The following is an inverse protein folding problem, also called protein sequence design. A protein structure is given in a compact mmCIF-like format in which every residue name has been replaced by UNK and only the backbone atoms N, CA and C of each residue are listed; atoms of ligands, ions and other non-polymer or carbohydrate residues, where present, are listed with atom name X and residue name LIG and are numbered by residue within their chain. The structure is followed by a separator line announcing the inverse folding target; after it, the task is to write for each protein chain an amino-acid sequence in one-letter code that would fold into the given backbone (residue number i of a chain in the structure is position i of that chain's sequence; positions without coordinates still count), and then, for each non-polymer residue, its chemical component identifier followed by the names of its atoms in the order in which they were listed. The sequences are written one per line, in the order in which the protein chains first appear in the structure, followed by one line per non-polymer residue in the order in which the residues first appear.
data_IF_408238959461
#
_entry.id   IF_408238959461
#
_cell.length_a   1.000
_cell.length_b   1.000
_cell.length_c   1.000
_cell.angle_alpha   90.00
_cell.angle_beta   90.00
_cell.angle_gamma   90.00
#
_symmetry.space_group_name_H-M   'P 1'
#
loop_
_entity.id
_entity.type
_entity.pdbx_description
1 polymer ?
#
# COMPACT_ATOMS: atom_id res chain seq x y z
N UNK A 1 48.13 -33.45 -1.66
CA UNK A 1 46.64 -33.92 -2.80
C UNK A 1 45.94 -34.42 -2.01
N UNK A 2 44.51 -33.22 -2.43
CA UNK A 2 44.06 -33.33 -1.15
C UNK A 2 42.04 -34.29 -1.45
N UNK A 3 43.14 -35.39 -0.84
CA UNK A 3 41.77 -36.31 -1.66
C UNK A 3 40.19 -36.91 -0.29
N UNK A 4 40.30 -35.54 0.19
CA UNK A 4 39.24 -35.71 1.65
C UNK A 4 38.03 -35.25 1.21
N UNK A 5 37.81 -34.15 0.08
CA UNK A 5 36.60 -33.71 0.07
C UNK A 5 35.84 -33.98 -1.54
N UNK A 6 36.08 -35.37 -2.27
CA UNK A 6 35.40 -35.52 -3.43
C UNK A 6 34.62 -37.03 -3.12
N UNK A 7 34.57 -37.26 -2.42
CA UNK A 7 33.63 -38.77 -2.32
C UNK A 7 33.12 -38.52 -1.29
N UNK A 8 32.58 -37.48 -0.59
CA UNK A 8 31.38 -36.96 0.24
C UNK A 8 29.74 -36.22 -0.61
N UNK A 9 29.01 -36.91 0.08
CA UNK A 9 28.09 -35.46 -0.28
C UNK A 9 27.81 -34.37 0.51
N UNK A 10 27.79 -33.20 0.85
CA UNK A 10 27.81 -32.04 1.60
C UNK A 10 25.95 -31.64 1.62
N UNK A 11 25.78 -31.59 2.76
CA UNK A 11 24.32 -31.53 3.41
C UNK A 11 24.01 -30.24 3.76
N UNK A 12 23.81 -29.05 3.34
CA UNK A 12 23.16 -27.87 4.07
C UNK A 12 21.55 -27.93 4.23
N UNK A 13 21.61 -27.52 5.51
CA UNK A 13 20.02 -27.44 6.48
C UNK A 13 19.88 -25.73 6.40
N UNK A 14 18.83 -25.47 6.40
CA UNK A 14 18.07 -24.19 6.48
C UNK A 14 17.58 -23.70 8.00
N UNK A 15 16.85 -23.29 7.99
CA UNK A 15 15.78 -22.20 9.41
C UNK A 15 15.91 -23.18 10.30
N UNK A 16 14.79 -23.76 10.48
CA UNK A 16 14.36 -24.88 12.04
C UNK A 16 15.23 -25.75 11.64
N UNK A 17 15.29 -26.06 10.41
CA UNK A 17 16.04 -27.55 10.68
C UNK A 17 18.04 -27.26 10.83
N UNK A 18 18.21 -25.89 10.77
CA UNK A 18 19.77 -26.17 10.82
C UNK A 18 20.16 -25.87 12.46
N UNK A 19 18.84 -25.52 13.23
CA UNK A 19 18.96 -25.40 14.44
C UNK A 19 19.11 -26.83 15.28
N UNK A 20 18.48 -27.97 14.50
CA UNK A 20 18.17 -29.48 14.78
C UNK A 20 19.10 -30.39 14.25
N UNK A 21 19.59 -30.14 13.04
CA UNK A 21 20.28 -31.05 12.12
C UNK A 21 21.76 -30.67 12.02
N UNK A 22 21.90 -29.14 12.25
CA UNK A 22 23.08 -28.64 12.42
C UNK A 22 22.89 -27.94 11.11
N UNK A 23 24.16 -27.08 10.65
CA UNK A 23 24.10 -26.34 9.19
C UNK A 23 24.75 -26.59 8.34
N UNK A 24 26.09 -27.62 8.59
CA UNK A 24 26.63 -28.46 7.67
C UNK A 24 26.84 -29.97 7.56
N UNK A 25 26.69 -31.13 6.96
CA UNK A 25 26.78 -32.19 7.30
C UNK A 25 27.54 -32.87 5.98
N UNK A 26 28.45 -33.73 6.56
CA UNK A 26 29.32 -34.43 5.31
C UNK A 26 28.95 -35.84 5.27
N UNK A 27 28.02 -36.17 4.45
CA UNK A 27 27.71 -38.02 4.40
C UNK A 27 29.08 -38.51 3.11
N UNK A 28 29.22 -39.95 4.19
CA UNK A 28 30.21 -40.22 3.16
C UNK A 28 29.53 -41.66 2.79
N UNK A 29 28.67 -42.03 3.51
CA UNK A 29 28.12 -43.79 2.93
C UNK A 29 27.58 -43.98 2.14
N UNK A 30 27.00 -44.43 1.74
CA UNK A 30 26.83 -45.08 -0.17
C UNK A 30 24.92 -44.49 0.07
N UNK A 31 24.35 -43.56 -0.83
CA UNK A 31 23.24 -43.18 -0.31
C UNK A 31 22.88 -42.81 -1.98
N UNK A 32 21.28 -43.30 -2.28
CA UNK A 32 21.08 -43.51 -3.69
C UNK A 32 20.35 -42.49 -4.16
N UNK A 33 19.33 -41.74 -3.04
CA UNK A 33 18.43 -40.74 -3.16
C UNK A 33 18.77 -40.08 -2.81
N UNK A 34 18.37 -38.63 -2.42
CA UNK A 34 17.61 -37.54 -2.30
C UNK A 34 17.04 -37.69 -0.67
N UNK A 35 15.99 -38.88 -0.84
CA UNK A 35 15.24 -39.55 0.43
C UNK A 35 15.80 -40.34 1.13
N UNK A 36 17.14 -41.15 0.75
CA UNK A 36 17.91 -42.01 1.20
C UNK A 36 18.71 -41.11 2.02
N UNK A 37 19.30 -39.70 1.86
CA UNK A 37 19.92 -39.10 2.13
C UNK A 37 19.22 -38.39 3.61
N UNK A 38 18.18 -37.44 3.47
CA UNK A 38 17.12 -37.17 4.39
C UNK A 38 16.62 -38.41 5.35
N UNK A 39 16.55 -39.53 5.21
CA UNK A 39 16.33 -40.61 6.09
C UNK A 39 17.69 -40.59 7.03
N UNK A 40 18.69 -41.16 6.61
CA UNK A 40 20.13 -40.72 7.21
C UNK A 40 20.31 -39.73 8.03
N UNK A 41 20.41 -38.47 7.77
CA UNK A 41 20.51 -37.31 8.71
C UNK A 41 19.88 -37.02 9.45
N UNK A 42 18.35 -37.36 9.35
CA UNK A 42 16.95 -37.33 10.55
C UNK A 42 16.88 -38.13 10.74
N UNK A 43 17.65 -39.32 11.12
CA UNK A 43 17.78 -40.83 11.70
C UNK A 43 17.07 -40.52 13.05
N UNK A 44 17.73 -39.28 13.80
CA UNK A 44 17.93 -39.71 15.39
C UNK A 44 16.82 -38.37 15.81
N UNK A 45 16.16 -38.12 14.60
CA UNK A 45 14.69 -36.66 14.84
C UNK A 45 13.97 -37.16 14.41
N UNK A 46 12.64 -38.22 15.61
CA UNK A 46 11.90 -39.06 14.78
C UNK A 46 10.46 -38.44 14.40
N UNK A 47 10.51 -37.11 14.64
CA UNK A 47 9.12 -36.23 14.33
C UNK A 47 9.69 -35.57 12.77
N UNK A 48 11.16 -35.84 11.76
CA UNK A 48 11.51 -35.42 11.28
C UNK A 48 11.45 -36.31 9.91
N UNK A 49 11.26 -37.59 10.48
CA UNK A 49 11.17 -38.26 9.41
C UNK A 49 10.25 -38.64 8.13
N UNK A 50 9.34 -37.84 7.83
CA UNK A 50 8.69 -37.64 6.99
C UNK A 50 8.67 -36.01 6.16
N UNK A 51 9.55 -35.89 5.21
CA UNK A 51 9.73 -34.56 4.84
C UNK A 51 8.87 -34.23 4.14
N UNK A 52 8.17 -34.98 3.18
CA UNK A 52 6.95 -34.36 2.45
C UNK A 52 5.88 -33.40 2.74
N UNK A 53 5.61 -32.68 1.78
CA UNK A 53 5.20 -31.26 2.02
C UNK A 53 6.10 -30.27 3.69
N UNK A 54 6.95 -30.83 4.38
CA UNK A 54 7.19 -29.84 5.00
C UNK A 54 8.90 -29.68 4.96
N UNK A 55 9.56 -30.08 4.27
CA UNK A 55 10.99 -29.93 3.82
C UNK A 55 10.90 -29.85 2.00
N UNK A 56 11.55 -28.94 1.27
CA UNK A 56 12.28 -29.07 -0.09
C UNK A 56 13.51 -29.12 -0.01
N UNK A 57 14.15 -30.29 -0.91
CA UNK A 57 15.65 -30.19 -0.92
C UNK A 57 15.80 -29.74 -2.61
N UNK A 58 17.12 -29.32 -3.02
CA UNK A 58 17.90 -28.86 -3.38
C UNK A 58 18.99 -29.51 -3.95
N UNK A 59 19.56 -30.32 -5.12
CA UNK A 59 21.29 -30.64 -5.18
C UNK A 59 21.85 -29.53 -6.49
N UNK A 60 23.06 -29.37 -5.89
CA UNK A 60 23.65 -28.11 -6.66
C UNK A 60 23.35 -27.01 -7.09
N UNK A 61 22.09 -26.40 -6.64
CA UNK A 61 21.96 -25.41 -6.14
C UNK A 61 20.44 -25.27 -7.32
N UNK A 62 19.92 -26.40 -7.79
CA UNK A 62 18.55 -26.25 -8.06
C UNK A 62 17.82 -27.38 -7.76
N UNK A 63 16.37 -26.93 -7.17
CA UNK A 63 15.25 -27.94 -7.09
C UNK A 63 15.26 -29.07 -7.43
N UNK A 64 15.31 -30.17 -6.42
CA UNK A 64 15.18 -31.99 -7.05
C UNK A 64 13.60 -32.80 -6.25
N UNK A 65 13.76 -33.54 -6.68
CA UNK A 65 12.74 -34.57 -6.12
C UNK A 65 12.99 -35.59 -5.57
N UNK A 66 12.54 -36.25 -4.76
CA UNK A 66 13.29 -36.90 -3.46
C UNK A 66 13.44 -38.36 -3.77
N UNK A 67 13.39 -38.70 -5.21
CA UNK A 67 13.90 -39.84 -5.99
C UNK A 67 15.23 -39.64 -6.53
N UNK A 68 15.17 -38.05 -6.61
CA UNK A 68 16.68 -37.88 -7.15
C UNK A 68 17.60 -38.27 -7.08
N UNK A 69 18.59 -38.98 -8.20
CA UNK A 69 19.64 -39.62 -7.86
C UNK A 69 20.56 -38.56 -6.75
N UNK A 70 21.50 -39.16 -6.11
CA UNK A 70 22.87 -38.48 -5.72
C UNK A 70 24.20 -39.49 -5.82
N UNK A 71 25.34 -38.51 -6.14
CA UNK A 71 26.25 -38.79 -6.14
C UNK A 71 27.50 -38.12 -5.53
N UNK A 72 28.95 -38.02 -5.49
CA UNK A 72 29.85 -37.96 -4.17
C UNK A 72 30.40 -37.00 -4.90
N UNK A 73 30.29 -35.97 -4.11
CA UNK A 73 31.08 -34.91 -4.53
C UNK A 73 29.30 -33.65 -4.75
N UNK A 74 27.90 -34.13 -4.64
CA UNK A 74 27.01 -33.22 -4.86
C UNK A 74 26.71 -32.54 -3.39
N UNK A 75 26.18 -31.10 -3.82
CA UNK A 75 25.62 -30.39 -2.34
C UNK A 75 24.03 -30.60 -2.58
N UNK A 76 23.41 -31.01 -1.34
CA UNK A 76 21.87 -30.80 -0.98
C UNK A 76 21.71 -30.23 0.03
N UNK A 77 20.64 -29.22 -0.40
CA UNK A 77 20.31 -28.54 0.46
C UNK A 77 19.00 -28.63 0.52
N UNK A 78 18.33 -29.02 2.04
CA UNK A 78 17.79 -29.07 2.68
C UNK A 78 16.93 -27.91 3.74
N UNK A 79 15.77 -27.42 2.90
CA UNK A 79 15.17 -25.99 3.51
C UNK A 79 13.69 -26.47 4.03
N UNK A 80 12.69 -26.22 5.06
CA UNK A 80 11.86 -25.85 5.38
C UNK A 80 11.12 -24.71 4.39
N UNK A 81 9.89 -25.35 4.39
CA UNK A 81 8.74 -24.51 3.21
C UNK A 81 9.20 -22.77 3.50
N UNK A 82 9.08 -21.73 2.84
CA UNK A 82 9.24 -20.65 3.01
C UNK A 82 7.44 -20.44 3.20
N UNK A 83 7.18 -20.30 4.67
CA UNK A 83 5.80 -19.69 4.75
C UNK A 83 5.61 -20.50 6.21
N UNK A 84 5.07 -20.32 7.57
CA UNK A 84 5.14 -20.91 8.16
C UNK A 84 3.43 -21.20 8.42
N UNK A 85 3.01 -21.68 8.58
CA UNK A 85 1.33 -21.55 8.92
C UNK A 85 0.87 -23.52 9.64
N UNK A 86 1.00 -22.88 11.50
CA UNK A 86 0.35 -24.55 11.83
C UNK A 86 -1.18 -24.10 12.52
N UNK A 87 -1.67 -25.17 11.74
CA UNK A 87 -3.30 -25.68 12.02
C UNK A 87 -3.90 -25.15 13.09
N UNK A 88 -4.16 -24.41 13.85
CA UNK A 88 -4.48 -23.98 15.18
C UNK A 88 -6.35 -25.05 14.95
N UNK A 89 -6.80 -25.90 15.49
CA UNK A 89 -8.23 -26.43 15.13
C UNK A 89 -8.81 -26.26 16.64
N UNK A 90 -9.61 -25.51 16.74
CA UNK A 90 -10.89 -25.63 17.71
C UNK A 90 -11.50 -24.08 17.99
N UNK A 91 -12.04 -23.35 16.47
CA UNK A 91 -12.93 -22.70 16.37
C UNK A 91 -13.43 -22.21 15.41
N UNK A 92 -14.56 -22.84 14.88
CA UNK A 92 -15.43 -22.65 13.82
C UNK A 92 -15.54 -21.63 12.91
N UNK A 93 -15.16 -21.29 11.64
CA UNK A 93 -14.67 -19.75 10.75
C UNK A 93 -15.34 -18.79 11.05
N UNK A 94 -14.41 -17.57 11.22
CA UNK A 94 -14.98 -16.50 11.54
C UNK A 94 -15.58 -15.94 10.59
N UNK A 95 -17.19 -15.42 11.02
CA UNK A 95 -17.76 -15.10 9.77
C UNK A 95 -17.89 -13.24 10.18
N UNK A 96 -17.54 -12.53 9.34
CA UNK A 96 -18.28 -11.35 9.85
C UNK A 96 -18.83 -10.94 8.49
N UNK A 97 -20.01 -10.16 8.77
CA UNK A 97 -20.86 -9.13 7.52
C UNK A 97 -21.51 -8.35 7.73
N UNK A 98 -21.76 -6.86 7.18
CA UNK A 98 -21.95 -6.22 7.76
C UNK A 98 -22.61 -5.33 6.33
N UNK A 99 -23.61 -4.51 6.76
CA UNK A 99 -24.32 -3.34 5.74
C UNK A 99 -24.32 -1.94 6.73
N UNK A 100 -23.31 -1.06 6.13
CA UNK A 100 -22.55 0.35 7.43
C UNK A 100 -22.78 1.31 6.51
N UNK A 101 -23.08 2.56 7.02
CA UNK A 101 -23.26 3.83 6.47
C UNK A 101 -21.80 4.44 6.33
N UNK A 102 -21.07 4.09 7.59
CA UNK A 102 -19.81 4.58 7.65
C UNK A 102 -18.73 4.09 7.08
N UNK A 103 -17.96 5.01 6.36
CA UNK A 103 -16.31 4.39 5.68
C UNK A 103 -16.12 3.35 6.75
N UNK A 104 -15.47 2.27 5.82
CA UNK A 104 -15.53 0.69 6.00
C UNK A 104 -13.65 0.77 6.99
N UNK A 105 -13.96 0.24 7.72
CA UNK A 105 -11.99 0.36 8.43
C UNK A 105 -11.66 -1.01 8.06
N UNK A 106 -10.33 -0.87 6.54
CA UNK A 106 -9.85 -1.76 6.05
C UNK A 106 -8.95 -2.77 7.29
N UNK A 107 -8.20 -1.99 8.32
CA UNK A 107 -7.83 -2.24 9.11
C UNK A 107 -8.14 -3.57 10.01
N UNK A 108 -9.24 -2.87 10.77
CA UNK A 108 -10.29 -3.76 11.61
C UNK A 108 -10.60 -4.93 10.74
N UNK A 109 -11.07 -4.65 9.53
CA UNK A 109 -11.67 -5.92 8.61
C UNK A 109 -10.85 -6.90 8.27
N UNK A 110 -9.66 -6.69 8.41
CA UNK A 110 -8.13 -7.94 8.24
C UNK A 110 -8.04 -8.52 9.96
N UNK A 111 -8.12 -7.28 10.89
CA UNK A 111 -7.54 -7.89 11.28
C UNK A 111 -9.12 -9.25 12.61
N UNK A 112 -10.00 -8.55 12.18
CA UNK A 112 -10.79 -9.51 12.66
C UNK A 112 -11.29 -11.00 11.64
N UNK A 113 -10.66 -11.19 10.37
CA UNK A 113 -10.71 -12.73 10.15
C UNK A 113 -9.77 -13.53 10.48
N UNK A 114 -8.40 -12.84 10.74
CA UNK A 114 -7.27 -13.25 11.13
C UNK A 114 -7.08 -14.16 12.38
N UNK A 115 -6.83 -15.32 12.03
CA UNK A 115 -6.78 -16.58 13.00
C UNK A 115 -5.16 -16.99 13.02
N UNK A 116 -4.68 -17.43 14.09
CA UNK A 116 -3.01 -17.99 14.60
C UNK A 116 -2.74 -18.86 13.50
N UNK A 117 -3.72 -19.48 12.79
CA UNK A 117 -3.42 -20.90 11.12
C UNK A 117 -2.94 -20.33 10.27
N UNK A 118 -3.76 -18.75 9.75
CA UNK A 118 -3.37 -18.19 8.59
C UNK A 118 -2.39 -17.91 8.06
N UNK A 119 -2.07 -18.94 7.21
CA UNK A 119 -0.74 -18.28 6.27
C UNK A 119 -1.00 -16.81 5.44
N UNK A 120 -2.45 -17.11 5.15
CA UNK A 120 -2.68 -16.10 4.10
C UNK A 120 -3.77 -15.09 4.31
N UNK A 121 -4.22 -13.85 4.02
CA UNK A 121 -5.21 -13.28 3.69
C UNK A 121 -5.09 -12.75 2.69
N UNK A 122 -6.52 -12.38 1.86
CA UNK A 122 -6.62 -11.72 0.65
C UNK A 122 -7.78 -10.74 0.89
N UNK A 123 -7.68 -9.41 0.42
CA UNK A 123 -8.66 -8.76 0.27
C UNK A 123 -9.17 -7.85 -0.76
N UNK A 124 -10.34 -7.53 -1.07
CA UNK A 124 -10.62 -6.34 -1.99
C UNK A 124 -11.11 -5.57 -1.60
N UNK A 125 -11.12 -4.40 -2.48
CA UNK A 125 -11.56 -2.86 -2.34
C UNK A 125 -12.24 -2.43 -3.21
N UNK A 126 -14.04 -2.20 -3.26
CA UNK A 126 -14.88 -1.98 -4.53
C UNK A 126 -14.75 -0.40 -4.20
N UNK A 127 -13.95 0.52 -4.98
CA UNK A 127 -13.93 1.96 -4.38
C UNK A 127 -14.87 2.55 -5.80
N UNK A 128 -15.16 3.60 -5.42
CA UNK A 128 -16.59 4.51 -6.40
C UNK A 128 -15.40 5.53 -7.41
N UNK A 129 -15.48 5.02 -8.59
CA UNK A 129 -15.34 5.23 -9.75
C UNK A 129 -15.73 6.87 -9.98
N UNK A 130 -15.21 8.07 -10.73
CA UNK A 130 -15.20 9.28 -11.15
C UNK A 130 -15.86 8.81 -12.49
N UNK A 131 -15.77 8.23 -13.30
CA UNK A 131 -16.06 7.63 -14.72
C UNK A 131 -17.06 6.56 -14.47
N UNK A 132 -18.00 6.78 -15.64
CA UNK A 132 -18.76 5.51 -15.72
C UNK A 132 -19.26 5.59 -17.27
N UNK A 133 -19.46 4.85 -17.51
CA UNK A 133 -19.44 4.47 -19.67
C UNK A 133 -18.75 5.68 -20.01
N UNK A 134 -18.11 6.85 -19.79
CA UNK A 134 -17.31 7.82 -20.56
C UNK A 134 -18.18 9.22 -19.73
N UNK A 135 -18.94 9.28 -18.88
CA UNK A 135 -19.96 10.31 -18.10
C UNK A 135 -18.87 10.33 -16.84
N UNK A 136 -18.68 11.46 -16.54
CA UNK A 136 -18.59 11.75 -15.21
C UNK A 136 -19.67 11.44 -14.09
N UNK A 137 -19.23 10.80 -13.03
CA UNK A 137 -19.80 10.41 -12.11
C UNK A 137 -19.27 11.30 -10.86
N UNK A 138 -20.12 12.05 -10.15
CA UNK A 138 -19.49 12.52 -8.87
C UNK A 138 -19.86 11.79 -7.35
N UNK A 139 -21.16 11.23 -7.85
CA UNK A 139 -21.74 10.49 -6.76
C UNK A 139 -22.66 9.15 -6.85
N UNK A 140 -22.41 8.10 -5.76
CA UNK A 140 -22.89 7.52 -5.71
C UNK A 140 -23.95 6.95 -4.70
N UNK A 141 -25.45 6.85 -4.86
CA UNK A 141 -26.45 6.15 -4.05
C UNK A 141 -27.03 5.12 -4.24
N UNK A 142 -26.37 4.11 -2.90
CA UNK A 142 -26.53 2.68 -2.66
C UNK A 142 -27.80 2.39 -2.11
N UNK A 143 -29.26 2.05 -3.09
CA UNK A 143 -30.40 1.52 -1.99
C UNK A 143 -30.18 0.42 -1.96
N UNK A 144 -30.93 -0.13 -0.84
CA UNK A 144 -31.23 -1.85 -0.43
C UNK A 144 -32.40 -1.78 0.78
N UNK A 145 -32.87 -3.53 0.41
CA UNK A 145 -34.02 -3.59 1.34
C UNK A 145 -32.73 -4.56 2.54
N UNK A 146 -32.76 -4.13 3.40
CA UNK A 146 -31.60 -4.37 4.39
C UNK A 146 -31.51 -5.85 5.17
N UNK A 147 -33.09 -6.60 5.58
CA UNK A 147 -33.17 -7.87 6.05
C UNK A 147 -32.75 -8.53 5.00
N UNK A 148 -33.07 -8.46 3.83
CA UNK A 148 -32.73 -9.28 2.70
C UNK A 148 -31.32 -9.10 2.25
N UNK A 149 -30.64 -8.26 2.01
CA UNK A 149 -29.28 -8.18 2.03
C UNK A 149 -28.34 -8.60 3.09
N UNK A 150 -28.34 -8.35 4.23
CA UNK A 150 -28.02 -8.74 5.39
C UNK A 150 -28.04 -10.70 5.19
N UNK A 151 -29.01 -11.34 5.11
CA UNK A 151 -29.40 -12.79 4.96
C UNK A 151 -28.85 -12.84 4.00
N UNK A 152 -28.53 -12.48 2.56
CA UNK A 152 -28.24 -12.57 1.33
C UNK A 152 -26.20 -12.47 1.40
N UNK A 153 -25.99 -11.72 2.27
CA UNK A 153 -24.46 -11.45 3.00
C UNK A 153 -24.01 -12.81 3.81
N UNK A 154 -24.81 -13.28 4.70
CA UNK A 154 -24.60 -13.75 5.59
C UNK A 154 -24.61 -15.93 4.75
N UNK A 155 -24.98 -15.77 3.83
CA UNK A 155 -25.50 -16.73 2.86
C UNK A 155 -24.09 -16.98 2.31
N UNK A 156 -23.53 -15.98 1.13
CA UNK A 156 -22.25 -16.14 0.58
C UNK A 156 -21.38 -16.08 1.38
N UNK A 157 -21.22 -15.53 2.84
CA UNK A 157 -19.63 -15.60 3.60
C UNK A 157 -19.98 -16.88 3.70
N UNK A 158 -21.17 -17.88 4.25
CA UNK A 158 -21.07 -18.93 4.81
C UNK A 158 -20.71 -19.62 4.06
N UNK A 159 -21.31 -19.93 2.37
CA UNK A 159 -21.34 -20.92 1.37
C UNK A 159 -19.72 -20.52 0.39
N UNK A 160 -19.08 -19.03 0.54
CA UNK A 160 -17.75 -19.09 0.06
C UNK A 160 -16.50 -19.80 1.26
N UNK A 161 -16.94 -19.63 2.63
CA UNK A 161 -15.94 -20.57 3.52
C UNK A 161 -16.02 -21.24 3.21
N UNK A 162 -17.25 -22.61 3.17
CA UNK A 162 -17.39 -24.06 3.33
C UNK A 162 -16.29 -24.61 1.96
N UNK A 163 -16.93 -23.87 0.62
CA UNK A 163 -16.11 -24.27 -0.39
C UNK A 163 -14.76 -24.29 -0.59
N UNK A 164 -14.68 -22.78 0.22
CA UNK A 164 -12.32 -22.65 0.45
C UNK A 164 -11.94 -23.40 1.02
N UNK A 165 -12.75 -23.52 2.25
CA UNK A 165 -11.73 -24.37 3.23
C UNK A 165 -11.29 -22.80 4.61
N UNK A 166 -12.07 -21.69 4.64
CA UNK A 166 -11.34 -20.77 4.79
C UNK A 166 -11.44 -20.46 6.67
N UNK A 167 -10.82 -19.95 7.32
CA UNK A 167 -10.69 -19.99 8.68
C UNK A 167 -11.82 -18.50 9.21
N UNK A 168 -11.43 -18.00 8.23
CA UNK A 168 -12.39 -17.02 8.35
C UNK A 168 -12.55 -15.65 7.05
N UNK A 169 -14.01 -15.16 7.06
CA UNK A 169 -14.39 -14.46 6.17
C UNK A 169 -15.13 -13.14 6.47
N UNK A 170 -14.70 -11.90 6.01
CA UNK A 170 -15.63 -10.74 6.49
C UNK A 170 -16.17 -10.10 5.00
N UNK A 171 -17.83 -9.87 4.83
CA UNK A 171 -18.04 -9.29 3.27
C UNK A 171 -18.89 -7.86 4.15
N UNK A 172 -18.33 -6.39 3.98
CA UNK A 172 -18.75 -5.63 4.32
C UNK A 172 -18.98 -4.62 2.63
N UNK A 173 -20.55 -4.18 2.78
CA UNK A 173 -20.88 -2.57 1.84
C UNK A 173 -21.41 -1.89 2.49
N UNK A 174 -21.09 -0.70 2.21
CA UNK A 174 -21.79 0.27 2.37
C UNK A 174 -23.24 0.97 1.46
N UNK A 175 -23.89 1.23 2.58
CA UNK A 175 -25.61 1.95 2.14
C UNK A 175 -25.47 3.18 1.93
N UNK A 176 -26.39 4.23 1.32
CA UNK A 176 -26.38 5.47 1.04
C UNK A 176 -25.33 6.17 0.16
N UNK A 177 -25.03 7.39 0.40
CA UNK A 177 -24.46 8.06 -0.44
C UNK A 177 -23.03 8.27 -0.27
N UNK A 178 -22.31 7.99 -1.36
CA UNK A 178 -21.11 8.03 -1.48
C UNK A 178 -20.26 9.15 -2.46
N UNK A 179 -19.42 9.29 -2.34
CA UNK A 179 -18.69 9.60 -2.87
C UNK A 179 -17.73 9.27 -3.76
N UNK A 180 -16.69 9.82 -4.75
CA UNK A 180 -16.09 9.19 -5.98
C UNK A 180 -14.49 9.44 -4.92
N UNK A 181 -14.28 7.74 -5.19
CA UNK A 181 -12.81 7.52 -4.44
C UNK A 181 -13.43 6.85 -2.95
N UNK A 182 -14.52 6.89 -2.56
CA UNK A 182 -14.87 6.16 -1.31
C UNK A 182 -15.04 4.76 -1.52
N UNK A 183 -14.67 3.90 -0.19
CA UNK A 183 -15.48 2.40 -0.29
C UNK A 183 -16.15 2.17 -0.20
N UNK A 184 -17.07 1.24 -1.16
CA UNK A 184 -18.51 0.81 -1.70
C UNK A 184 -18.93 -0.56 -0.87
N UNK A 185 -17.19 -1.64 -1.15
CA UNK A 185 -17.41 -2.83 -0.72
C UNK A 185 -16.32 -3.42 -0.20
N UNK A 186 -16.48 -4.01 0.79
CA UNK A 186 -14.91 -4.73 1.15
C UNK A 186 -15.43 -6.01 1.29
N UNK A 187 -14.05 -7.10 1.11
CA UNK A 187 -13.91 -8.14 1.14
C UNK A 187 -12.57 -8.93 1.82
N UNK A 188 -12.23 -9.66 2.67
CA UNK A 188 -11.21 -10.19 3.37
C UNK A 188 -11.61 -11.70 3.78
N UNK A 189 -10.60 -12.59 3.06
CA UNK A 189 -10.86 -14.24 3.46
C UNK A 189 -9.26 -14.24 3.60
N UNK A 190 -9.36 -14.94 5.08
CA UNK A 190 -8.39 -15.98 5.41
C UNK A 190 -8.24 -17.39 5.72
N UNK A 191 -6.98 -18.04 5.49
CA UNK A 191 -6.96 -19.15 4.97
C UNK A 191 -5.36 -19.51 5.48
N UNK A 192 -5.19 -20.60 5.58
CA UNK A 192 -4.18 -21.67 5.90
C UNK A 192 -3.03 -21.42 4.74
N UNK A 193 -3.41 -21.30 3.45
CA UNK A 193 -2.63 -21.56 2.36
C UNK A 193 -3.56 -19.96 1.36
N UNK A 194 -2.29 -19.42 0.52
CA UNK A 194 -2.38 -18.12 -0.34
C UNK A 194 -3.76 -18.50 -1.49
N UNK A 195 -3.41 -19.76 -1.59
CA UNK A 195 -4.00 -19.66 -3.39
C UNK A 195 -6.16 -19.95 -2.69
N UNK A 196 -6.28 -20.29 -2.07
CA UNK A 196 -7.67 -20.20 -1.18
C UNK A 196 -8.29 -18.99 -1.12
N UNK A 197 -7.51 -18.40 0.01
CA UNK A 197 -7.80 -16.92 0.50
C UNK A 197 -8.00 -15.91 -1.14
N UNK A 198 -7.27 -16.26 -1.93
CA UNK A 198 -7.02 -15.37 -3.30
C UNK A 198 -8.38 -15.50 -3.96
N UNK A 199 -8.74 -17.33 -4.10
CA UNK A 199 -9.50 -17.67 -4.81
C UNK A 199 -10.91 -17.32 -4.04
N UNK A 200 -11.55 -17.29 -3.00
CA UNK A 200 -12.40 -17.14 -1.68
C UNK A 200 -12.68 -15.65 -2.10
N UNK A 201 -11.38 -14.87 -2.38
CA UNK A 201 -11.67 -13.50 -2.00
C UNK A 201 -12.63 -12.96 -3.79
N UNK A 202 -11.37 -13.55 -4.50
CA UNK A 202 -12.24 -13.29 -5.90
C UNK A 202 -13.79 -13.61 -6.08
N UNK A 203 -14.27 -14.58 -5.68
CA UNK A 203 -15.59 -15.56 -5.83
C UNK A 203 -16.74 -14.81 -4.91
N UNK A 204 -15.96 -14.36 -3.46
CA UNK A 204 -17.07 -13.66 -2.84
C UNK A 204 -17.42 -12.22 -3.78
N UNK A 205 -16.39 -11.88 -4.25
CA UNK A 205 -16.94 -10.14 -5.36
C UNK A 205 -17.92 -10.66 -5.99
N UNK A 206 -17.59 -11.43 -7.06
CA UNK A 206 -18.52 -11.53 -7.61
C UNK A 206 -19.94 -12.71 -7.72
N UNK A 207 -19.89 -13.25 -6.42
CA UNK A 207 -21.07 -13.64 -5.15
C UNK A 207 -22.06 -12.16 -5.07
N UNK A 208 -21.37 -11.12 -4.53
CA UNK A 208 -21.91 -10.26 -4.12
C UNK A 208 -22.31 -9.14 -4.98
N UNK A 209 -22.00 -9.22 -6.38
CA UNK A 209 -22.48 -8.35 -7.53
C UNK A 209 -23.63 -9.48 -8.31
N UNK A 210 -23.91 -10.85 -8.51
CA UNK A 210 -24.30 -10.91 -8.56
C UNK A 210 -25.76 -11.29 -8.08
N UNK A 211 -25.42 -11.72 -6.47
CA UNK A 211 -26.71 -11.98 -5.69
C UNK A 211 -27.21 -11.24 -4.30
N UNK A 212 -26.00 -9.83 -4.18
CA UNK A 212 -26.71 -8.95 -3.26
C UNK A 212 -27.38 -7.67 -3.78
N UNK A 213 -28.76 -7.84 -3.31
CA UNK A 213 -29.95 -6.71 -3.59
C UNK A 213 -29.11 -5.61 -2.96
N UNK A 214 -28.82 -5.17 -3.81
CA UNK A 214 -27.81 -3.63 -3.46
C UNK A 214 -28.06 -2.94 -4.70
N UNK A 215 -28.52 -2.12 -5.04
CA UNK A 215 -29.12 -0.91 -6.16
C UNK A 215 -28.36 0.15 -5.82
N UNK A 216 -27.61 0.77 -7.10
CA UNK A 216 -26.22 1.45 -7.62
C UNK A 216 -27.71 2.88 -8.18
N UNK A 217 -27.16 3.64 -7.90
CA UNK A 217 -27.63 4.94 -8.69
C UNK A 217 -26.31 5.93 -8.83
N UNK A 218 -26.39 6.63 -9.92
CA UNK A 218 -25.27 7.28 -10.44
C UNK A 218 -25.54 8.79 -10.53
N UNK A 219 -25.09 9.80 -9.82
CA UNK A 219 -24.96 11.30 -10.00
C UNK A 219 -23.84 11.88 -11.15
N UNK A 220 -24.50 12.02 -12.42
CA UNK A 220 -23.84 13.01 -12.91
C UNK A 220 -24.01 14.60 -13.33
N UNK A 221 -23.40 15.18 -13.73
CA UNK A 221 -23.84 16.75 -14.15
C UNK A 221 -25.10 16.71 -14.73
N UNK A 222 -25.37 15.75 -15.96
CA UNK A 222 -26.74 15.84 -16.34
C UNK A 222 -28.27 15.05 -15.49
N UNK A 223 -27.89 14.24 -14.61
CA UNK A 223 -29.25 14.07 -13.29
C UNK A 223 -28.62 12.53 -12.58
N UNK A 224 -29.38 11.93 -12.46
CA UNK A 224 -29.24 10.60 -11.20
C UNK A 224 -29.87 9.77 -12.60
N UNK A 225 -29.00 8.17 -12.79
CA UNK A 225 -29.59 7.30 -13.50
C UNK A 225 -29.26 5.89 -12.38
N UNK A 226 -29.72 4.91 -12.58
CA UNK A 226 -30.11 3.62 -12.27
C UNK A 226 -29.46 2.90 -12.89
N UNK A 227 -27.85 2.11 -12.15
CA UNK A 227 -27.24 1.37 -13.29
C UNK A 227 -28.03 0.20 -13.00
N UNK A 228 -28.23 -0.59 -14.48
CA UNK A 228 -29.15 -1.99 -14.44
C UNK A 228 -27.96 -2.67 -14.61
N UNK A 229 -28.22 -4.31 -14.14
CA UNK A 229 -27.77 -5.14 -14.20
C UNK A 229 -27.05 -5.69 -15.59
N UNK A 230 -27.72 -4.90 -16.77
CA UNK A 230 -26.78 -5.44 -18.05
C UNK A 230 -25.48 -4.48 -18.15
N UNK A 231 -25.27 -3.26 -17.43
CA UNK A 231 -24.47 -2.10 -18.06
C UNK A 231 -23.17 -2.27 -17.25
N UNK A 232 -22.94 -3.65 -16.92
CA UNK A 232 -21.61 -4.06 -16.07
C UNK A 232 -20.69 -5.27 -16.79
N UNK A 233 -21.02 -5.44 -18.00
CA UNK A 233 -20.44 -6.45 -19.59
C UNK A 233 -19.34 -5.40 -20.35
N UNK A 234 -18.25 -4.66 -19.88
CA UNK A 234 -17.27 -4.45 -20.69
C UNK A 234 -16.15 -5.68 -21.32
N UNK A 235 -16.45 -6.59 -22.01
CA UNK A 235 -15.49 -7.38 -22.87
C UNK A 235 -14.64 -6.59 -23.66
N UNK A 236 -13.21 -6.80 -23.35
CA UNK A 236 -12.06 -6.21 -23.97
C UNK A 236 -12.49 -6.80 -25.64
N UNK A 237 -12.43 -6.19 -27.08
CA UNK A 237 -12.29 -6.73 -27.71
C UNK A 237 -10.89 -5.56 -28.42
N UNK A 238 -10.04 -6.02 -29.63
CA UNK A 238 -9.16 -4.96 -29.31
C UNK A 238 -9.53 -4.03 -31.06
N UNK A 239 -9.62 -2.82 -30.91
CA UNK A 239 -9.12 -2.13 -32.17
C UNK A 239 -7.88 -1.68 -32.75
N UNK A 240 -7.26 -2.56 -33.76
CA UNK A 240 -6.56 -1.83 -34.47
C UNK A 240 -6.14 -0.45 -35.03
N UNK A 241 -5.10 -0.61 -35.28
CA UNK A 241 -4.51 1.13 -35.77
C UNK A 241 -5.10 1.64 -37.38
N UNK A 242 -5.14 3.10 -37.41
CA UNK A 242 -4.83 3.63 -38.68
C UNK A 242 -4.99 5.02 -38.27
N UNK A 243 -3.83 5.94 -38.38
CA UNK A 243 -3.27 7.12 -39.19
C UNK A 243 -3.89 8.58 -39.28
N UNK A 244 -2.87 9.37 -38.96
CA UNK A 244 -2.98 10.61 -39.50
C UNK A 244 -3.82 10.72 -40.64
N UNK A 245 -4.22 12.11 -40.84
CA UNK A 245 -4.11 13.18 -41.63
C UNK A 245 -4.86 14.70 -40.94
N UNK A 246 -3.89 15.71 -41.30
CA UNK A 246 -4.52 17.02 -40.83
C UNK A 246 -4.30 17.70 -42.42
N UNK A 247 -4.05 19.29 -42.08
CA UNK A 247 -5.18 20.00 -41.28
C UNK A 247 -5.77 20.78 -42.35
N UNK A 248 -6.62 22.71 -41.84
CA UNK A 248 -7.27 23.07 -42.25
C UNK A 248 -7.83 24.42 -41.57
N UNK A 249 -7.14 25.47 -41.31
CA UNK A 249 -7.59 27.00 -40.82
C UNK A 249 -6.75 27.67 -41.56
N UNK A 250 -7.05 29.47 -42.14
CA UNK A 250 -7.53 30.20 -40.86
C UNK A 250 -8.67 31.31 -42.09
N UNK A 251 -8.91 31.67 -40.72
CA UNK A 251 -10.56 32.79 -40.69
C UNK A 251 -10.00 33.78 -39.68
N UNK A 252 -9.39 35.15 -39.91
CA UNK A 252 -8.88 36.31 -38.98
C UNK A 252 -10.53 37.24 -38.75
N UNK A 253 -10.62 37.77 -37.75
CA UNK A 253 -10.86 39.44 -37.75
C UNK A 253 -11.53 39.51 -36.38
N UNK A 254 -10.90 40.88 -35.56
CA UNK A 254 -11.38 40.97 -34.19
C UNK A 254 -12.42 42.76 -34.48
N UNK A 255 -13.47 42.73 -33.66
CA UNK A 255 -13.66 44.06 -33.06
C UNK A 255 -13.94 44.48 -31.80
N UNK A 256 -13.48 45.57 -31.44
CA UNK A 256 -13.79 45.73 -29.73
C UNK A 256 -15.25 47.03 -29.47
N UNK A 257 -15.13 47.29 -28.57
CA UNK A 257 -15.40 48.19 -27.82
C UNK A 257 -16.65 47.94 -26.98
N UNK A 258 -16.77 48.71 -25.44
CA UNK A 258 -17.47 50.37 -25.41
C UNK A 258 -17.03 49.58 -23.46
N UNK A 259 -16.56 50.94 -23.06
CA UNK A 259 -16.43 50.67 -21.49
C UNK A 259 -17.16 51.97 -20.53
N UNK A 260 -17.24 51.74 -19.57
CA UNK A 260 -18.19 52.25 -18.40
C UNK A 260 -17.90 51.77 -16.67
N UNK A 261 -16.90 52.87 -15.96
CA UNK A 261 -16.59 53.18 -14.51
C UNK A 261 -18.48 52.78 -13.77
N UNK A 262 -18.43 52.50 -12.49
CA UNK A 262 -17.39 53.27 -11.38
C UNK A 262 -18.21 52.21 -10.10
N UNK A 263 -17.84 51.91 -9.14
CA UNK A 263 -16.67 52.27 -8.13
C UNK A 263 -15.67 51.49 -7.45
N UNK A 264 -15.21 51.83 -7.06
CA UNK A 264 -14.36 51.03 -5.99
C UNK A 264 -14.61 50.57 -4.77
N UNK A 265 -14.63 49.15 -4.91
CA UNK A 265 -14.66 48.09 -3.91
C UNK A 265 -13.41 47.58 -2.95
N UNK A 266 -13.85 47.46 -1.76
CA UNK A 266 -12.59 47.09 -0.50
C UNK A 266 -11.49 45.51 -1.20
N UNK A 267 -10.62 45.89 -0.42
CA UNK A 267 -9.80 44.94 -1.03
C UNK A 267 -10.03 43.69 -1.26
N UNK A 268 -10.93 42.88 -2.35
CA UNK A 268 -11.49 41.31 -2.52
C UNK A 268 -10.30 40.68 -1.90
N UNK A 269 -10.46 40.47 -0.79
CA UNK A 269 -10.13 38.50 0.18
C UNK A 269 -10.27 37.99 -1.16
N UNK A 270 -8.95 37.39 -1.86
CA UNK A 270 -8.97 36.43 -3.19
C UNK A 270 -9.16 35.40 -2.23
N UNK A 271 -10.12 34.61 -2.31
CA UNK A 271 -10.90 33.97 -0.87
C UNK A 271 -10.15 32.39 -1.29
N UNK A 272 -9.35 32.24 -0.12
CA UNK A 272 -9.48 30.94 0.40
C UNK A 272 -9.09 29.48 -0.97
N UNK A 273 -8.53 29.09 -1.83
CA UNK A 273 -8.50 28.52 -3.52
C UNK A 273 -9.47 26.49 -2.31
N UNK A 274 -9.74 26.22 -1.42
CA UNK A 274 -9.96 25.23 -0.72
C UNK A 274 -11.39 25.02 -0.17
N UNK A 275 -12.23 26.50 -0.31
CA UNK A 275 -13.74 26.93 -0.02
C UNK A 275 -14.44 26.89 -1.08
N UNK A 276 -15.74 26.25 -0.86
CA UNK A 276 -16.82 26.77 -1.71
C UNK A 276 -17.28 27.89 -1.62
N UNK A 277 -18.55 28.66 -2.41
CA UNK A 277 -19.29 29.85 -1.93
C UNK A 277 -20.24 29.32 -1.06
N UNK A 278 -20.68 28.23 0.02
CA UNK A 278 -21.22 28.14 0.91
C UNK A 278 -20.19 27.99 1.72
N UNK A 279 -19.20 28.01 1.71
CA UNK A 279 -17.96 27.82 2.86
C UNK A 279 -17.89 25.66 2.81
N UNK A 280 -18.24 25.03 2.15
CA UNK A 280 -17.69 23.49 2.02
C UNK A 280 -16.81 23.37 1.57
N UNK A 281 -15.61 22.42 1.95
CA UNK A 281 -14.09 21.66 1.58
C UNK A 281 -13.88 21.56 0.56
N UNK A 282 -13.41 21.98 -0.74
CA UNK A 282 -13.11 21.65 -2.07
C UNK A 282 -11.63 21.51 -2.66
N UNK A 283 -11.47 20.27 -2.69
CA UNK A 283 -10.51 19.94 -3.91
C UNK A 283 -10.57 21.37 -5.02
N UNK A 284 -9.68 21.57 -5.08
CA UNK A 284 -9.44 22.25 -5.90
C UNK A 284 -9.19 22.14 -8.05
N UNK A 285 -10.47 22.12 -9.21
CA UNK A 285 -10.22 21.53 -9.92
C UNK A 285 -8.78 22.27 -10.69
N UNK A 286 -8.02 21.55 -11.00
CA UNK A 286 -6.96 22.10 -11.72
C UNK A 286 -6.90 21.09 -13.44
N UNK A 287 -7.51 20.70 -13.68
CA UNK A 287 -8.08 20.16 -15.13
C UNK A 287 -7.48 20.92 -16.44
N UNK A 288 -8.02 22.37 -16.20
CA UNK A 288 -7.76 23.07 -18.00
C UNK A 288 -6.49 23.94 -17.28
N UNK A 289 -5.30 23.16 -16.09
CA UNK A 289 -3.72 23.57 -15.72
C UNK A 289 -3.45 22.77 -16.86
N UNK A 290 -2.38 23.13 -17.57
CA UNK A 290 -1.50 22.43 -18.39
C UNK A 290 -0.55 21.95 -17.45
N UNK A 291 -0.22 20.50 -17.38
CA UNK A 291 1.30 20.12 -16.50
C UNK A 291 2.53 20.94 -16.90
N UNK A 292 3.01 21.30 -15.86
CA UNK A 292 4.71 21.56 -15.97
C UNK A 292 5.32 21.55 -14.60
N UNK A 293 6.50 21.12 -15.08
CA UNK A 293 7.76 20.98 -13.85
C UNK A 293 7.73 21.99 -12.47
N UNK A 294 7.11 21.20 -11.47
CA UNK A 294 6.85 21.96 -9.96
C UNK A 294 8.22 21.19 -9.62
N UNK A 295 8.71 22.28 -8.15
CA UNK A 295 9.64 21.77 -6.98
C UNK A 295 9.20 22.42 -5.70
N UNK A 296 9.66 21.74 -4.68
CA UNK A 296 9.29 22.34 -3.44
C UNK A 296 10.50 21.92 -2.89
N UNK A 297 10.85 22.73 -2.30
CA UNK A 297 11.89 22.62 -0.71
C UNK A 297 11.27 23.19 0.67
N UNK A 298 11.24 21.88 1.73
CA UNK A 298 10.51 22.78 3.00
C UNK A 298 12.02 22.37 3.99
N UNK A 299 12.10 22.84 4.61
CA UNK A 299 12.65 22.15 6.22
C UNK A 299 11.62 22.21 7.50
N UNK A 300 12.46 21.51 8.80
CA UNK A 300 11.92 21.00 10.05
C UNK A 300 12.87 21.10 10.95
N UNK A 301 12.99 21.45 12.13
CA UNK A 301 14.07 21.65 12.81
C UNK A 301 13.49 20.87 14.16
N UNK A 302 14.36 19.75 14.75
CA UNK A 302 13.80 19.00 15.72
C UNK A 302 15.25 19.81 17.00
N UNK A 303 14.83 20.02 18.08
CA UNK A 303 15.59 20.34 19.22
C UNK A 303 15.45 19.29 20.52
N UNK A 304 16.58 19.19 20.84
CA UNK A 304 16.91 18.58 21.86
C UNK A 304 16.25 19.44 23.20
N UNK A 305 15.21 18.65 24.12
CA UNK A 305 15.56 18.91 25.77
C UNK A 305 15.89 18.88 26.44
N UNK A 306 16.80 17.69 25.96
CA UNK A 306 18.44 17.13 26.91
C UNK A 306 19.34 17.77 26.22
N UNK A 307 20.12 18.64 25.98
CA UNK A 307 21.64 18.80 25.40
C UNK A 307 22.58 17.25 24.97
N UNK A 308 22.19 16.06 26.18
CA UNK A 308 22.50 14.59 26.15
C UNK A 308 22.47 13.89 25.49
N UNK A 309 21.47 14.32 24.60
CA UNK A 309 20.75 13.75 23.34
C UNK A 309 21.83 13.57 22.36
N UNK A 310 22.42 14.93 22.53
CA UNK A 310 23.34 14.82 20.60
C UNK A 310 24.63 13.87 21.00
N UNK A 311 25.19 13.28 22.45
CA UNK A 311 25.64 12.20 22.80
C UNK A 311 25.09 11.02 22.17
N UNK A 312 24.07 10.75 22.73
CA UNK A 312 23.25 9.41 22.23
C UNK A 312 23.10 9.49 20.86
N UNK A 313 22.42 9.92 20.47
CA UNK A 313 22.44 10.08 18.33
C UNK A 313 23.97 9.77 18.28
N UNK A 314 24.90 10.78 18.74
CA UNK A 314 26.27 10.14 17.97
C UNK A 314 26.89 8.61 18.37
N UNK A 315 27.05 7.89 19.81
CA UNK A 315 27.18 7.05 20.04
C UNK A 315 26.07 5.70 20.02
N UNK A 316 24.69 6.07 19.11
CA UNK A 316 24.24 5.26 18.25
C UNK A 316 23.06 5.18 19.15
N UNK A 317 21.81 5.51 18.84
CA UNK A 317 20.91 5.20 19.63
C UNK A 317 20.18 3.88 20.08
N UNK A 318 19.75 3.34 20.97
CA UNK A 318 19.12 1.92 21.50
C UNK A 318 18.54 1.38 20.24
N UNK A 319 17.69 2.01 19.36
CA UNK A 319 16.79 1.72 18.03
C UNK A 319 17.77 2.06 16.60
N UNK A 320 18.95 1.62 16.87
CA UNK A 320 19.70 1.64 15.77
C UNK A 320 19.67 3.13 15.21
N UNK A 321 20.10 3.84 13.50
CA UNK A 321 20.35 4.88 12.67
C UNK A 321 19.44 5.29 12.49
N UNK A 322 19.01 6.72 13.76
CA UNK A 322 18.10 7.06 13.81
C UNK A 322 18.16 8.24 12.53
N UNK A 323 19.12 8.52 11.89
CA UNK A 323 19.13 9.57 10.69
C UNK A 323 18.69 8.63 9.53
N UNK A 324 18.82 7.76 9.18
CA UNK A 324 19.03 6.44 7.79
C UNK A 324 17.36 6.67 7.96
N UNK A 325 16.88 6.41 9.10
CA UNK A 325 15.24 6.03 9.71
C UNK A 325 14.26 7.07 9.52
N UNK A 326 14.69 8.06 9.40
CA UNK A 326 14.22 9.58 9.13
C UNK A 326 14.14 9.64 7.95
N UNK A 327 15.30 10.08 7.65
CA UNK A 327 15.31 9.46 5.86
C UNK A 327 14.01 8.82 4.84
N UNK A 328 14.53 7.91 5.33
CA UNK A 328 13.17 6.21 4.79
C UNK A 328 11.93 7.06 5.10
N UNK A 329 11.99 7.78 6.03
CA UNK A 329 10.07 7.84 6.66
C UNK A 329 9.96 9.28 6.38
N UNK A 330 10.77 10.04 5.97
CA UNK A 330 10.44 11.46 5.09
C UNK A 330 10.08 10.87 3.67
N UNK A 331 10.61 10.02 3.21
CA UNK A 331 10.71 9.89 1.96
C UNK A 331 9.16 8.85 1.25
N UNK A 332 8.67 8.13 2.49
CA UNK A 332 7.62 7.48 2.49
C UNK A 332 6.12 8.05 2.84
N UNK A 333 6.49 9.44 3.71
CA UNK A 333 5.77 10.41 4.05
C UNK A 333 5.03 11.22 2.56
N UNK A 334 6.09 11.58 1.75
CA UNK A 334 5.87 12.46 0.91
C UNK A 334 5.14 12.16 -0.33
N UNK A 335 5.24 10.38 -0.20
CA UNK A 335 4.30 9.59 -1.10
C UNK A 335 3.02 9.51 -1.01
N UNK A 336 2.84 9.69 0.37
CA UNK A 336 1.56 9.55 1.25
C UNK A 336 1.22 10.37 1.47
N UNK A 337 1.53 11.99 1.20
CA UNK A 337 0.91 12.90 1.28
C UNK A 337 -0.68 13.38 0.64
N UNK A 338 -0.97 12.77 -0.02
CA UNK A 338 -2.73 12.46 -0.47
C UNK A 338 -3.45 12.13 0.85
N UNK A 339 -3.24 11.08 0.98
CA UNK A 339 -3.74 10.23 2.32
C UNK A 339 -3.72 10.69 3.64
N UNK A 340 -2.96 12.02 3.38
CA UNK A 340 -2.69 12.23 4.88
C UNK A 340 -3.38 13.93 5.03
N UNK A 341 -3.45 14.66 4.05
CA UNK A 341 -3.76 15.72 4.14
C UNK A 341 -5.14 16.03 2.55
N UNK A 342 -6.16 16.21 3.77
CA UNK A 342 -7.62 16.03 2.32
C UNK A 342 -8.01 16.18 1.27
N UNK A 343 -7.55 17.30 1.44
CA UNK A 343 -7.63 18.20 -0.27
C UNK A 343 -6.47 18.19 -1.20
N UNK A 344 -5.27 17.55 -0.70
CA UNK A 344 -3.85 17.63 -1.67
C UNK A 344 -4.66 16.61 -2.97
N UNK A 345 -3.96 17.15 -4.19
CA UNK A 345 -4.14 16.01 -5.24
C UNK A 345 -3.46 15.04 -5.17
N UNK A 346 -3.21 13.56 -5.87
CA UNK A 346 -2.48 12.67 -5.61
C UNK A 346 -1.59 13.39 -7.08
N UNK A 347 -0.28 13.09 -6.23
CA UNK A 347 1.26 13.63 -7.45
C UNK A 347 2.16 12.20 -7.96
N UNK A 348 1.83 12.11 -9.07
CA UNK A 348 3.17 11.43 -9.56
C UNK A 348 4.62 11.78 -9.51
N UNK A 349 5.01 11.89 -8.34
CA UNK A 349 6.74 12.75 -7.80
C UNK A 349 7.25 12.10 -8.38
N UNK A 350 8.52 12.34 -8.50
CA UNK A 350 9.68 11.94 -10.26
C UNK A 350 10.77 11.97 -9.58
N UNK A 351 11.14 12.81 -8.14
CA UNK A 351 12.06 12.87 -7.57
C UNK A 351 11.69 13.28 -5.93
N UNK A 352 12.11 12.57 -5.40
CA UNK A 352 12.27 12.79 -3.73
C UNK A 352 13.80 13.07 -3.38
N UNK A 353 14.06 14.01 -1.99
CA UNK A 353 15.66 14.20 -1.51
C UNK A 353 15.26 14.67 -0.11
N UNK A 354 15.53 13.64 0.95
CA UNK A 354 15.61 13.89 2.48
C UNK A 354 16.64 14.23 3.10
N UNK A 355 17.52 15.39 3.54
CA UNK A 355 18.45 15.45 4.15
C UNK A 355 18.29 15.57 5.53
N UNK A 356 19.09 14.69 6.15
CA UNK A 356 19.03 14.63 7.57
C UNK A 356 20.45 15.00 8.52
N UNK A 357 21.21 16.11 9.15
CA UNK A 357 21.96 16.97 9.42
C UNK A 357 21.67 17.06 10.96
N UNK A 358 22.42 16.58 11.49
CA UNK A 358 23.19 17.19 13.08
C UNK A 358 23.15 18.52 13.10
N UNK A 359 22.58 19.25 14.19
CA UNK A 359 23.25 20.65 14.56
C UNK A 359 23.61 20.01 16.02
N UNK A 360 25.13 20.91 16.11
CA UNK A 360 25.50 21.28 17.26
C UNK A 360 24.89 21.95 17.98
N UNK A 361 24.08 23.53 17.71
CA UNK A 361 24.06 24.35 18.64
C UNK A 361 23.11 25.75 17.68
N UNK A 362 22.14 25.11 18.68
CA UNK A 362 21.29 24.43 19.51
C UNK A 362 21.32 22.73 18.86
N UNK A 363 21.69 22.15 19.87
CA UNK A 363 21.54 20.54 19.68
C UNK A 363 20.52 20.27 19.07
N UNK A 364 20.45 19.79 18.16
CA UNK A 364 19.19 19.14 17.44
C UNK A 364 19.54 18.12 15.80
N UNK A 365 18.18 18.23 15.21
CA UNK A 365 18.46 17.44 13.89
C UNK A 365 17.64 18.18 13.07
N UNK A 366 18.33 19.38 12.02
CA UNK A 366 17.82 19.98 10.66
C UNK A 366 17.43 18.98 10.01
N UNK A 367 16.48 18.85 9.39
CA UNK A 367 15.53 18.31 8.75
C UNK A 367 15.24 19.19 7.12
N UNK A 368 15.91 18.77 6.02
CA UNK A 368 15.75 19.66 4.40
C UNK A 368 15.46 18.20 3.67
N UNK A 369 14.13 18.36 3.09
CA UNK A 369 12.89 17.67 1.98
C UNK A 369 13.19 18.69 0.25
N UNK A 370 13.18 17.54 -0.55
CA UNK A 370 12.60 18.49 -2.11
C UNK A 370 12.31 17.03 -2.35
N UNK A 371 10.65 17.89 -3.17
CA UNK A 371 10.18 17.44 -4.05
C UNK A 371 9.82 17.95 -5.47
N UNK A 372 9.69 17.21 -6.51
CA UNK A 372 9.71 17.60 -8.05
C UNK A 372 8.93 16.66 -8.55
N UNK A 373 7.81 17.22 -9.12
CA UNK A 373 6.90 16.24 -10.48
C UNK A 373 6.40 16.85 -11.60
N UNK A 374 5.79 16.34 -12.62
CA UNK A 374 5.01 17.29 -13.54
C UNK A 374 3.73 17.23 -13.10
N UNK A 375 3.14 18.53 -12.97
CA UNK A 375 1.88 18.39 -12.44
C UNK A 375 1.41 19.55 -12.90
N UNK A 376 -0.27 19.57 -12.78
CA UNK A 376 -1.09 20.89 -12.86
C UNK A 376 -1.27 21.94 -11.64
N UNK A 377 -1.01 21.14 -10.65
CA UNK A 377 -0.65 22.02 -9.06
C UNK A 377 0.90 21.49 -8.75
N UNK A 378 1.17 22.33 -7.54
CA UNK A 378 2.61 22.22 -6.81
C UNK A 378 2.57 20.87 -5.76
N UNK A 379 3.83 21.26 -5.44
CA UNK A 379 5.07 19.40 -4.27
C UNK A 379 4.85 20.17 -2.93
N UNK A 380 4.24 21.39 -3.08
CA UNK A 380 4.53 22.05 -1.73
C UNK A 380 4.07 21.43 -0.54
N UNK A 381 3.34 20.58 -0.68
CA UNK A 381 2.81 19.49 0.56
C UNK A 381 3.18 18.51 1.11
N UNK A 382 4.15 17.84 -0.40
CA UNK A 382 4.86 16.87 -0.39
C UNK A 382 6.06 17.31 0.37
N UNK A 383 6.95 18.02 0.35
CA UNK A 383 7.99 18.68 0.61
C UNK A 383 7.97 18.66 2.59
N UNK A 384 6.86 19.69 2.47
CA UNK A 384 6.36 19.92 4.20
C UNK A 384 5.93 18.38 4.75
N UNK A 385 5.35 17.36 4.54
CA UNK A 385 5.02 16.29 4.81
C UNK A 385 5.76 15.30 5.08
N UNK A 386 7.51 15.39 3.73
CA UNK A 386 7.95 14.72 3.98
C UNK A 386 9.42 15.31 5.23
N UNK A 387 9.56 16.44 5.58
CA UNK A 387 10.30 17.18 6.24
C UNK A 387 9.26 16.77 7.95
N UNK A 388 7.68 16.65 7.99
CA UNK A 388 7.22 16.27 9.43
C UNK A 388 7.49 15.25 9.72
N UNK A 389 7.14 14.10 8.78
CA UNK A 389 7.31 12.71 9.18
C UNK A 389 8.79 12.12 9.46
N UNK A 390 9.81 12.71 8.91
CA UNK A 390 11.18 12.33 9.07
C UNK A 390 11.57 12.89 11.21
N UNK A 391 10.74 14.34 11.01
CA UNK A 391 11.08 14.74 12.04
C UNK A 391 10.28 14.37 13.08
N UNK A 392 9.16 13.79 12.94
CA UNK A 392 8.09 12.73 14.36
C UNK A 392 8.99 11.44 14.28
N UNK A 393 9.97 10.82 12.90
CA UNK A 393 10.45 9.78 13.33
C UNK A 393 11.37 9.91 14.17
N UNK A 394 12.35 10.90 14.43
CA UNK A 394 13.29 11.20 15.07
C UNK A 394 13.04 11.40 16.47
N UNK A 395 12.38 11.89 16.49
CA UNK A 395 11.16 11.92 18.46
C UNK A 395 10.73 10.42 18.20
N UNK A 396 10.33 9.62 18.05
CA UNK A 396 10.19 8.36 18.45
C UNK A 396 11.53 7.39 18.27
N UNK A 397 12.71 7.49 17.33
CA UNK A 397 13.53 6.90 17.56
C UNK A 397 14.66 7.58 18.98
N UNK A 398 14.17 8.59 20.00
CA UNK A 398 14.72 8.90 20.63
C UNK A 398 13.77 9.43 21.63
N UNK A 399 12.66 9.36 21.83
CA UNK A 399 12.13 9.89 22.96
C UNK A 399 11.72 8.73 24.29
N UNK A 400 13.00 7.81 24.39
CA UNK A 400 13.20 7.21 25.42
C UNK A 400 14.68 7.76 26.09
N UNK A 401 15.18 8.55 25.09
CA UNK A 401 16.43 9.45 25.87
C UNK A 401 15.88 10.74 26.55
N UNK A 402 15.04 11.20 25.63
CA UNK A 402 14.67 12.48 25.33
C UNK A 402 13.18 12.56 25.36
N UNK A 403 12.42 12.49 26.42
CA UNK A 403 10.74 12.68 25.81
C UNK A 403 10.66 14.05 25.46
N UNK A 404 11.43 14.80 25.57
CA UNK A 404 10.77 16.47 25.82
C UNK A 404 11.02 17.15 24.28
N UNK A 405 12.04 16.56 23.50
CA UNK A 405 12.15 17.26 22.07
C UNK A 405 11.15 18.12 21.66
N UNK A 406 11.14 19.15 21.08
CA UNK A 406 10.58 19.78 19.98
C UNK A 406 10.59 20.13 19.06
N UNK A 407 9.42 19.48 17.90
CA UNK A 407 9.45 20.17 16.37
C UNK A 407 9.28 21.46 16.14
N UNK A 408 10.03 22.16 15.76
CA UNK A 408 9.85 23.64 14.97
C UNK A 408 10.25 23.80 13.61
N UNK A 409 10.14 25.10 13.40
CA UNK A 409 10.27 25.55 12.04
C UNK A 409 9.97 24.75 10.64
N UNK A 410 8.87 24.05 11.08
CA UNK A 410 8.18 23.11 9.75
C UNK A 410 7.60 24.51 8.57
N UNK A 411 8.08 24.58 7.91
CA UNK A 411 8.17 25.67 6.53
C UNK A 411 8.90 25.59 5.71
N UNK A 412 8.45 25.90 4.29
CA UNK A 412 8.37 26.21 3.01
C UNK A 412 9.84 26.88 2.87
N UNK A 413 10.96 26.41 1.91
CA UNK A 413 12.34 27.30 1.98
C UNK A 413 11.77 28.00 0.53
N UNK A 414 11.51 27.16 -0.42
CA UNK A 414 10.90 27.78 -2.00
C UNK A 414 10.05 26.50 -2.65
N UNK A 415 10.23 27.33 -3.44
CA UNK A 415 8.76 26.60 -4.70
C UNK A 415 9.58 27.01 -6.01
N UNK A 416 8.99 26.30 -7.41
CA UNK A 416 8.91 26.85 -8.51
C UNK A 416 8.12 25.75 -9.72
N UNK A 417 8.00 26.59 -10.09
CA UNK A 417 6.94 26.50 -11.31
C UNK A 417 5.76 26.81 -11.55
N UNK A 418 4.63 27.00 -12.38
CA UNK A 418 3.20 27.17 -12.68
C UNK A 418 2.67 29.18 -12.14
N UNK A 419 1.89 29.22 -12.15
CA UNK A 419 1.54 30.88 -12.28
C UNK A 419 2.10 31.54 -11.06
N UNK A 420 2.66 31.33 -9.99
CA UNK A 420 2.99 31.79 -8.98
C UNK A 420 4.70 32.36 -9.38
N UNK A 421 4.73 31.48 -10.28
CA UNK A 421 6.90 31.30 -10.46
C UNK A 421 7.43 30.98 -9.41
N UNK A 422 8.76 31.38 -9.62
CA UNK A 422 9.89 30.92 -8.65
C UNK A 422 9.93 31.28 -7.10
N UNK A 423 9.38 30.79 -6.11
CA UNK A 423 9.80 31.70 -4.91
C UNK A 423 10.33 31.19 -3.95
N UNK A 424 11.40 31.95 -3.53
CA UNK A 424 12.25 31.33 -2.37
C UNK A 424 12.04 32.35 -0.76
N UNK A 425 11.39 31.58 0.38
CA UNK A 425 11.65 32.41 1.50
C UNK A 425 12.35 33.51 1.65
N UNK A 426 11.84 34.77 2.18
CA UNK A 426 13.01 35.65 2.48
C UNK A 426 13.87 35.50 3.97
N UNK A 427 14.94 35.65 3.57
CA UNK A 427 15.73 35.68 4.55
C UNK A 427 15.73 36.62 5.90
#
# INVERSE_FOLDING_TARGET
MNRSRSDAVRVLCFGALRERLGAEILVREKVTTVLDLWSMVARDHPDLRDPRGRVRAARNLAYCDWQTPVEPGDEVAFMPPVTGGSTSEDAGPRLHVALVTDPIDLTRLVAEVRGDGDGAIAAFIGAVRGTSQGSPVHRLDYETYLPMADRELRRIGTDVTERHGLSGIALVHRVGSLLVGEVSVAVAAAAPHRRAALLACAEAVESLKRDLPVWKREHHPDGARWVSAGDVGGASQPHAAASLVGPGRPGTEANADALGGEPMAAPALDLLSHLGPSGSFRMVDVSDRPPTLRAAKAEAMVHFGDPATLAVLRHGAPKGDVLAAARLAGIMGAKRTPELIPLCHPLPLTHLDVQVTVEELPPGVRIVSFARCAASTGVEMEALTAATVAALTVLDMLKSADPWMTIDSVRLLSKSGGRSGDVQRPR
#
